data_IF_163126284142
#
_entry.id   IF_163126284142
#
_cell.length_a   1.000
_cell.length_b   1.000
_cell.length_c   1.000
_cell.angle_alpha   90.00
_cell.angle_beta   90.00
_cell.angle_gamma   90.00
#
_symmetry.space_group_name_H-M   'P 1'
#
loop_
_entity.id
_entity.type
_entity.pdbx_description
1 polymer ?
#
# COMPACT_ATOMS: atom_id res chain seq x y z
N UNK A 1 -18.25 1.00 19.16
CA UNK A 1 -18.44 1.75 18.07
C UNK A 1 -17.47 1.53 16.61
N UNK A 2 -16.89 1.72 16.41
CA UNK A 2 -16.12 1.40 14.90
C UNK A 2 -16.22 -0.02 14.63
N UNK A 3 -16.89 -1.46 15.47
CA UNK A 3 -17.19 -2.64 15.33
C UNK A 3 -18.26 -2.81 15.03
N UNK A 4 -19.31 -2.01 15.08
CA UNK A 4 -20.73 -1.45 15.01
C UNK A 4 -20.73 -2.10 13.51
N UNK A 5 -21.82 -3.00 13.14
CA UNK A 5 -22.11 -3.04 11.28
C UNK A 5 -22.36 -1.77 10.40
N UNK A 6 -23.46 -1.05 11.53
CA UNK A 6 -24.03 0.20 10.68
C UNK A 6 -22.86 1.02 10.48
N UNK A 7 -21.46 1.30 11.12
CA UNK A 7 -20.37 2.31 10.97
C UNK A 7 -19.34 1.34 9.72
N UNK A 8 -19.49 0.60 10.15
CA UNK A 8 -18.53 -0.37 8.75
C UNK A 8 -19.19 -0.03 7.69
N UNK A 9 -20.39 0.29 7.73
CA UNK A 9 -21.53 0.47 6.52
C UNK A 9 -20.89 1.75 6.15
N UNK A 10 -21.21 2.95 6.74
CA UNK A 10 -20.58 4.28 6.65
C UNK A 10 -18.85 4.35 5.88
N UNK A 11 -18.23 3.47 6.61
CA UNK A 11 -16.73 3.46 6.35
C UNK A 11 -16.80 2.37 4.95
N UNK A 12 -17.52 1.76 4.32
CA UNK A 12 -17.49 1.52 3.09
C UNK A 12 -18.27 2.59 2.41
N UNK A 13 -19.37 3.00 2.64
CA UNK A 13 -19.80 4.06 1.72
C UNK A 13 -18.52 4.99 1.32
N UNK A 14 -17.94 5.73 2.02
CA UNK A 14 -16.91 6.61 1.95
C UNK A 14 -15.50 5.66 1.03
N UNK A 15 -15.39 4.77 1.36
CA UNK A 15 -14.14 3.89 0.80
C UNK A 15 -14.81 3.77 -0.70
N UNK A 16 -16.19 3.30 -1.27
CA UNK A 16 -16.46 2.92 -2.32
C UNK A 16 -16.24 4.06 -3.12
N UNK A 17 -17.22 5.61 -2.85
CA UNK A 17 -16.89 6.47 -3.46
C UNK A 17 -15.11 7.12 -3.62
N UNK A 18 -14.48 7.35 -2.83
CA UNK A 18 -13.24 7.08 -2.76
C UNK A 18 -12.50 6.18 -3.80
N UNK A 19 -12.75 5.15 -3.61
CA UNK A 19 -11.95 3.53 -4.35
C UNK A 19 -12.27 4.36 -6.18
N UNK A 20 -13.44 4.43 -6.27
CA UNK A 20 -14.19 4.86 -7.83
C UNK A 20 -13.22 5.69 -8.33
N UNK A 21 -12.63 6.47 -7.30
CA UNK A 21 -11.66 7.91 -8.19
C UNK A 21 -10.12 7.11 -8.11
N UNK A 22 -9.88 6.29 -7.54
CA UNK A 22 -8.30 5.38 -8.01
C UNK A 22 -8.96 4.46 -9.16
N UNK A 23 -9.78 3.86 -8.98
CA UNK A 23 -9.77 2.74 -10.22
C UNK A 23 -10.11 3.78 -11.59
N UNK A 24 -10.38 4.82 -11.94
CA UNK A 24 -10.30 6.21 -12.67
C UNK A 24 -8.58 5.90 -13.58
N UNK A 25 -7.79 5.38 -12.39
CA UNK A 25 -6.67 5.59 -12.60
C UNK A 25 -5.95 4.81 -13.28
N UNK A 26 -6.31 3.50 -12.45
CA UNK A 26 -6.05 1.82 -12.96
C UNK A 26 -6.26 1.63 -14.47
N UNK A 27 -5.12 1.43 -14.54
CA UNK A 27 -4.95 0.79 -16.36
C UNK A 27 -4.67 -1.03 -16.26
N UNK A 28 -4.73 -1.53 -17.38
CA UNK A 28 -4.58 -3.28 -17.44
C UNK A 28 -3.14 -3.28 -16.72
N UNK A 29 -1.78 -2.32 -17.43
CA UNK A 29 -0.96 -2.78 -17.01
C UNK A 29 -0.49 -2.37 -16.11
N UNK A 30 -1.26 -1.86 -14.73
CA UNK A 30 -1.03 -1.17 -14.01
C UNK A 30 -0.68 -2.35 -12.65
N UNK A 31 0.51 -2.15 -11.74
CA UNK A 31 0.86 -3.44 -11.21
C UNK A 31 -0.01 -3.52 -10.24
N UNK A 32 -0.86 -4.91 -10.24
CA UNK A 32 -1.51 -5.73 -8.95
C UNK A 32 -1.49 -5.13 -7.63
N UNK A 33 -0.36 -4.81 -7.23
CA UNK A 33 0.58 -4.53 -5.36
C UNK A 33 0.05 -3.21 -5.47
N UNK A 34 0.24 -2.25 -6.53
CA UNK A 34 0.01 -0.90 -6.39
C UNK A 34 -1.28 -0.07 -6.30
N UNK A 35 -2.51 -0.85 -7.30
CA UNK A 35 -3.70 -0.89 -6.89
C UNK A 35 -3.99 -1.43 -5.77
N UNK A 36 -4.14 -2.56 -5.30
CA UNK A 36 -4.01 -3.02 -3.80
C UNK A 36 -3.56 -1.95 -3.24
N UNK A 37 -2.39 -1.13 -2.99
CA UNK A 37 -1.75 -0.48 -2.05
C UNK A 37 -2.87 0.21 -1.86
N UNK A 38 -3.05 1.17 -3.17
CA UNK A 38 -4.06 2.12 -3.34
C UNK A 38 -5.07 2.18 -2.74
N UNK A 39 -5.46 0.99 -2.94
CA UNK A 39 -7.11 0.63 -2.10
C UNK A 39 -7.34 0.85 -0.79
N UNK A 40 -5.65 -0.09 -0.23
CA UNK A 40 -6.19 -0.26 0.94
C UNK A 40 -5.64 1.13 1.46
N UNK A 41 -5.22 2.10 1.02
CA UNK A 41 -4.73 3.44 1.68
C UNK A 41 -5.96 4.42 1.65
N UNK A 42 -6.69 4.10 0.89
CA UNK A 42 -8.11 4.54 0.57
C UNK A 42 -9.03 4.17 1.95
N UNK A 43 -9.11 3.00 2.11
CA UNK A 43 -9.66 2.53 3.12
C UNK A 43 -9.54 2.68 4.58
N UNK A 44 -8.36 2.44 4.81
CA UNK A 44 -8.03 3.02 6.19
C UNK A 44 -8.36 4.80 6.12
N UNK A 45 -8.09 5.66 4.91
CA UNK A 45 -8.09 6.93 5.17
C UNK A 45 -10.07 6.76 5.53
N UNK A 46 -10.57 6.32 4.53
CA UNK A 46 -12.23 6.39 5.08
C UNK A 46 -12.63 5.98 5.97
N UNK A 47 -11.71 5.01 7.12
CA UNK A 47 -11.95 4.11 8.38
C UNK A 47 -11.42 5.80 9.43
N UNK A 48 -10.61 6.32 8.88
CA UNK A 48 -10.46 7.46 10.01
C UNK A 48 -10.98 8.90 9.69
N UNK A 49 -11.66 9.07 8.20
CA UNK A 49 -12.69 10.46 8.55
C UNK A 49 -14.07 9.72 9.20
N UNK A 50 -14.45 8.52 9.29
CA UNK A 50 -15.60 8.38 9.57
C UNK A 50 -15.00 8.74 10.95
N UNK A 51 -14.19 7.99 11.72
CA UNK A 51 -13.98 8.17 13.18
C UNK A 51 -13.79 9.56 13.44
N UNK A 52 -13.37 10.34 12.92
CA UNK A 52 -13.76 11.93 12.87
C UNK A 52 -14.67 12.45 12.83
N UNK A 53 -15.24 12.38 11.77
CA UNK A 53 -16.71 12.77 11.80
C UNK A 53 -17.68 12.18 13.23
N UNK A 54 -17.81 11.01 13.27
CA UNK A 54 -18.71 10.44 14.21
C UNK A 54 -18.14 10.81 15.73
N UNK A 55 -17.02 11.06 15.94
CA UNK A 55 -16.29 12.16 17.11
C UNK A 55 -16.51 13.40 17.40
N UNK A 56 -16.64 14.33 16.19
CA UNK A 56 -17.60 15.53 16.30
C UNK A 56 -18.70 15.47 16.55
N UNK A 57 -19.57 14.69 16.26
CA UNK A 57 -21.25 14.51 16.47
C UNK A 57 -21.59 14.16 17.90
N UNK A 58 -20.33 13.20 18.25
CA UNK A 58 -20.39 12.71 20.16
C UNK A 58 -19.77 14.11 20.49
N UNK A 59 -18.83 15.11 20.11
CA UNK A 59 -18.72 16.40 20.75
C UNK A 59 -19.72 17.20 21.05
N UNK A 60 -20.41 17.29 19.67
CA UNK A 60 -21.93 17.96 19.18
C UNK A 60 -22.29 18.05 20.34
N UNK A 61 -23.02 16.74 20.79
CA UNK A 61 -24.25 16.58 21.85
C UNK A 61 -24.27 17.30 22.99
N UNK A 62 -23.00 17.90 23.73
CA UNK A 62 -22.88 18.81 24.53
C UNK A 62 -22.96 20.29 24.56
N UNK A 63 -23.19 21.27 25.36
CA UNK A 63 -22.88 22.70 25.13
C UNK A 63 -21.82 22.75 26.02
N UNK A 64 -20.93 24.34 25.99
CA UNK A 64 -19.63 24.49 26.30
C UNK A 64 -19.70 24.58 28.07
N UNK A 65 -20.71 24.23 28.42
CA UNK A 65 -21.07 23.94 29.81
C UNK A 65 -20.71 22.39 30.38
N UNK A 66 -21.14 21.35 29.37
CA UNK A 66 -21.19 20.00 29.57
C UNK A 66 -22.89 19.27 29.33
N UNK A 67 -23.49 20.34 29.07
CA UNK A 67 -24.77 19.79 29.47
C UNK A 67 -25.60 19.37 28.04
N UNK A 68 -26.43 18.38 27.98
CA UNK A 68 -27.05 17.88 26.69
C UNK A 68 -27.61 19.26 26.24
N UNK A 69 -27.39 19.04 25.18
CA UNK A 69 -28.30 20.46 24.14
C UNK A 69 -29.92 19.81 23.97
N UNK A 70 -30.79 20.32 23.68
CA UNK A 70 -32.05 20.14 23.22
C UNK A 70 -31.56 19.65 21.59
N UNK A 71 -32.92 18.28 21.42
CA UNK A 71 -33.02 17.80 20.41
C UNK A 71 -32.66 18.64 19.36
N UNK A 72 -33.48 19.42 19.01
CA UNK A 72 -33.26 19.97 17.90
C UNK A 72 -32.20 20.85 17.13
N UNK A 73 -30.88 21.57 18.24
CA UNK A 73 -30.03 21.93 18.05
C UNK A 73 -28.96 21.01 17.59
N UNK A 74 -28.61 19.76 18.57
CA UNK A 74 -27.88 18.43 17.84
C UNK A 74 -28.08 18.53 16.85
N UNK A 75 -29.80 18.10 16.36
CA UNK A 75 -29.98 17.87 15.17
C UNK A 75 -29.02 18.71 13.92
N UNK A 76 -29.47 19.75 14.27
CA UNK A 76 -28.74 20.71 13.18
C UNK A 76 -27.07 20.65 13.31
N UNK A 77 -26.53 20.68 14.28
CA UNK A 77 -25.28 20.58 14.46
C UNK A 77 -24.56 19.25 13.81
N UNK A 78 -25.68 17.80 13.77
CA UNK A 78 -25.61 16.67 13.56
C UNK A 78 -25.39 16.81 11.60
N UNK A 79 -26.29 17.64 11.10
CA UNK A 79 -26.93 17.60 9.37
C UNK A 79 -25.45 18.78 9.39
N UNK A 80 -25.58 20.11 9.57
CA UNK A 80 -24.18 20.63 9.58
C UNK A 80 -22.60 19.83 9.58
N UNK A 81 -22.74 18.79 10.16
CA UNK A 81 -21.60 17.92 10.15
C UNK A 81 -21.29 17.06 9.43
N UNK A 82 -22.01 16.38 8.87
CA UNK A 82 -22.75 16.22 7.77
C UNK A 82 -22.61 16.11 6.37
N UNK A 83 -22.80 17.58 5.91
CA UNK A 83 -22.88 18.45 4.74
C UNK A 83 -21.67 18.36 4.74
N UNK A 84 -20.79 19.35 5.70
CA UNK A 84 -19.46 19.43 5.85
C UNK A 84 -18.09 18.47 5.10
N UNK A 85 -18.49 17.27 5.63
CA UNK A 85 -17.74 16.04 5.47
C UNK A 85 -18.22 15.02 4.43
N UNK A 86 -19.45 15.49 3.85
CA UNK A 86 -20.50 14.48 2.60
C UNK A 86 -20.33 15.21 1.47
N UNK A 87 -20.24 16.22 1.41
CA UNK A 87 -20.37 17.59 0.53
C UNK A 87 -18.81 17.64 0.26
N UNK A 88 -18.56 19.15 0.96
CA UNK A 88 -17.23 20.10 0.73
C UNK A 88 -16.51 18.84 0.72
N UNK A 89 -15.85 18.41 2.20
CA UNK A 89 -14.68 17.16 1.89
C UNK A 89 -14.50 16.45 1.01
N UNK A 90 -15.57 15.65 1.06
CA UNK A 90 -15.41 14.27 0.10
C UNK A 90 -15.34 14.84 -1.65
N UNK A 91 -15.70 16.20 -1.86
CA UNK A 91 -15.37 16.22 -3.12
C UNK A 91 -13.93 16.68 -3.11
N UNK A 92 -13.50 17.59 -2.40
CA UNK A 92 -11.66 17.74 -2.58
C UNK A 92 -10.91 16.53 -2.62
N UNK A 93 -11.34 15.70 -1.61
CA UNK A 93 -10.60 14.25 -1.04
C UNK A 93 -11.25 13.51 -2.41
N UNK A 94 -12.59 13.21 -3.20
CA UNK A 94 -12.33 12.88 -4.37
C UNK A 94 -11.32 13.00 -5.48
N UNK A 95 -11.24 14.54 -5.67
CA UNK A 95 -10.68 15.06 -6.92
C UNK A 95 -9.09 14.72 -6.68
N UNK A 96 -8.73 14.80 -5.05
CA UNK A 96 -7.22 14.27 -4.72
C UNK A 96 -6.77 13.17 -5.18
N UNK A 97 -7.74 12.06 -4.96
CA UNK A 97 -7.64 10.56 -5.15
C UNK A 97 -7.55 10.19 -6.51
N UNK A 98 -8.20 10.99 -7.47
CA UNK A 98 -8.04 10.77 -8.70
C UNK A 98 -6.98 11.06 -8.81
N UNK A 99 -6.70 12.30 -9.16
CA UNK A 99 -5.28 12.71 -9.32
C UNK A 99 -4.10 12.24 -9.01
N UNK A 100 -4.25 12.29 -8.08
CA UNK A 100 -2.92 11.45 -6.93
C UNK A 100 -3.01 9.78 -7.35
N UNK A 101 -3.97 9.09 -7.61
CA UNK A 101 -3.68 7.46 -8.19
C UNK A 101 -3.38 7.97 -9.76
N UNK A 102 -3.38 8.74 -10.25
CA UNK A 102 -2.73 8.95 -11.93
C UNK A 102 -1.13 9.10 -11.40
N UNK A 103 -1.09 10.18 -10.83
CA UNK A 103 0.77 10.49 -10.76
C UNK A 103 1.40 9.08 -10.22
N UNK A 104 0.74 8.41 -9.41
CA UNK A 104 1.20 7.10 -9.04
C UNK A 104 1.03 6.00 -9.64
N UNK A 105 0.60 6.11 -10.35
CA UNK A 105 0.66 4.98 -12.05
C UNK A 105 1.68 5.82 -12.94
N UNK A 106 1.86 6.82 -13.03
CA UNK A 106 2.57 7.49 -13.65
C UNK A 106 4.01 7.44 -13.08
N UNK A 107 4.03 7.84 -12.35
CA UNK A 107 5.50 7.30 -11.52
C UNK A 107 5.96 5.99 -11.65
N UNK A 108 4.90 5.11 -11.12
CA UNK A 108 5.48 3.65 -11.68
C UNK A 108 6.03 3.24 -13.19
N UNK A 109 5.01 3.95 -14.05
CA UNK A 109 5.44 3.83 -15.40
C UNK A 109 6.71 3.93 -15.90
N UNK A 110 7.44 5.72 -15.37
CA UNK A 110 8.53 6.53 -15.60
C UNK A 110 9.71 5.52 -14.89
N UNK A 111 9.55 5.25 -14.14
CA UNK A 111 10.48 4.36 -13.39
C UNK A 111 10.93 3.25 -14.07
N UNK A 112 10.06 2.62 -14.91
CA UNK A 112 10.39 1.38 -15.71
C UNK A 112 11.74 1.70 -16.65
N UNK A 113 11.45 3.07 -16.92
CA UNK A 113 12.56 3.98 -17.73
C UNK A 113 13.83 4.57 -17.13
N UNK A 114 13.82 4.40 -15.92
CA UNK A 114 14.27 4.91 -15.63
C UNK A 114 15.30 6.20 -15.39
N UNK A 115 16.72 6.74 -15.36
CA UNK A 115 17.55 7.99 -15.79
C UNK A 115 17.40 8.19 -17.37
N UNK A 116 17.08 7.43 -18.39
CA UNK A 116 16.64 7.38 -19.77
C UNK A 116 16.44 8.97 -19.97
N UNK A 117 15.65 9.10 -19.42
CA UNK A 117 14.62 10.44 -19.25
C UNK A 117 14.61 11.23 -18.48
N UNK A 118 14.65 12.20 -18.63
CA UNK A 118 14.81 13.59 -17.23
C UNK A 118 12.89 13.71 -16.99
N UNK A 119 12.53 14.07 -15.74
CA UNK A 119 11.40 14.53 -15.06
C UNK A 119 11.13 15.66 -14.84
N UNK A 120 10.40 16.10 -15.54
CA UNK A 120 9.61 18.16 -16.19
C UNK A 120 8.20 18.83 -15.61
N UNK A 121 8.43 19.42 -14.66
CA UNK A 121 6.95 19.55 -13.80
C UNK A 121 6.43 20.23 -14.84
N UNK A 122 5.40 20.49 -14.75
CA UNK A 122 4.34 21.75 -15.32
C UNK A 122 2.96 21.72 -14.59
N UNK A 123 2.78 22.92 -14.77
CA UNK A 123 1.61 23.55 -13.73
C UNK A 123 0.31 23.08 -14.58
N UNK A 124 -0.99 23.38 -14.65
CA UNK A 124 -1.85 23.61 -15.47
C UNK A 124 -1.63 25.15 -16.27
N UNK A 125 -0.94 25.88 -16.10
CA UNK A 125 -0.84 27.11 -17.30
C UNK A 125 -1.94 27.85 -17.02
N UNK A 126 -3.00 27.90 -16.05
CA UNK A 126 -4.42 28.83 -15.91
C UNK A 126 -4.29 29.87 -15.15
N UNK A 127 -4.83 30.75 -15.21
CA UNK A 127 -4.89 31.61 -14.15
C UNK A 127 -5.63 31.09 -12.37
N UNK A 128 -5.86 29.71 -12.33
CA UNK A 128 -5.64 29.29 -11.10
C UNK A 128 -4.75 28.53 -10.48
N UNK A 129 -3.82 28.54 -11.04
CA UNK A 129 -2.73 28.05 -10.74
C UNK A 129 -1.97 28.87 -9.60
N UNK A 130 -1.62 28.29 -8.49
CA UNK A 130 -1.45 29.31 -6.93
C UNK A 130 0.12 29.91 -7.61
N UNK A 131 0.58 30.75 -6.85
CA UNK A 131 1.99 31.22 -7.15
C UNK A 131 2.96 30.88 -6.62
N UNK A 132 3.16 29.71 -5.36
CA UNK A 132 3.84 28.96 -4.88
C UNK A 132 3.81 27.55 -6.17
N UNK A 133 2.66 27.16 -6.19
CA UNK A 133 2.86 26.12 -7.24
C UNK A 133 3.46 25.98 -8.98
N UNK A 134 3.63 27.76 -9.33
CA UNK A 134 3.84 27.98 -10.55
C UNK A 134 5.62 28.03 -10.19
N UNK A 135 5.85 28.62 -9.33
CA UNK A 135 7.32 28.30 -8.63
C UNK A 135 7.88 27.09 -8.89
N UNK A 136 7.55 26.01 -9.02
CA UNK A 136 8.05 24.80 -9.67
C UNK A 136 7.96 24.66 -11.57
N UNK A 137 6.91 25.19 -11.85
CA UNK A 137 7.18 25.02 -13.56
C UNK A 137 8.07 25.13 -14.24
N UNK A 138 8.67 24.19 -15.04
CA UNK A 138 9.88 24.18 -15.79
C UNK A 138 10.90 23.09 -15.02
N UNK A 139 11.08 23.03 -13.54
CA UNK A 139 11.56 22.21 -12.91
C UNK A 139 12.11 20.63 -13.91
N UNK A 140 12.95 20.64 -14.42
CA UNK A 140 13.69 19.41 -15.15
C UNK A 140 14.51 18.61 -14.07
N UNK A 141 14.76 17.66 -13.77
CA UNK A 141 15.75 17.16 -13.20
C UNK A 141 15.69 15.08 -13.53
N UNK A 142 16.38 14.46 -13.55
CA UNK A 142 16.07 13.23 -13.53
C UNK A 142 15.17 12.19 -12.42
N UNK A 143 14.85 11.29 -12.69
CA UNK A 143 13.79 10.52 -12.22
C UNK A 143 14.38 10.04 -10.53
N UNK A 144 15.64 9.75 -10.88
CA UNK A 144 16.44 9.44 -9.27
C UNK A 144 16.35 10.47 -8.64
N UNK A 145 16.30 11.63 -8.50
CA UNK A 145 16.50 12.76 -7.97
C UNK A 145 15.86 12.95 -6.92
N UNK A 146 16.09 13.25 -5.53
CA UNK A 146 15.57 13.12 -4.35
C UNK A 146 14.32 14.14 -3.94
N UNK A 147 14.19 15.62 -4.90
CA UNK A 147 13.07 16.41 -5.54
C UNK A 147 11.87 15.37 -5.48
N UNK A 148 11.84 14.50 -6.55
CA UNK A 148 10.71 13.82 -6.82
C UNK A 148 10.17 12.96 -5.67
N UNK A 149 10.85 12.61 -4.80
CA UNK A 149 10.12 12.04 -3.76
C UNK A 149 9.58 13.37 -2.41
N UNK A 150 9.50 14.51 -2.35
CA UNK A 150 8.80 15.30 -1.76
C UNK A 150 7.76 16.39 -2.52
N UNK A 151 8.15 16.20 -3.73
CA UNK A 151 7.30 17.37 -4.81
C UNK A 151 6.88 16.65 -5.94
N UNK A 152 6.84 15.91 -6.27
CA UNK A 152 6.07 15.11 -7.00
C UNK A 152 4.56 15.16 -7.17
N UNK A 153 3.67 15.65 -8.08
CA UNK A 153 2.68 16.47 -7.79
C UNK A 153 1.43 15.29 -7.20
N UNK A 154 0.23 15.71 -6.46
CA UNK A 154 -0.29 16.70 -5.66
C UNK A 154 0.37 17.14 -5.06
N UNK A 155 0.24 18.51 -4.70
CA UNK A 155 1.03 19.13 -3.64
C UNK A 155 0.32 19.92 -2.63
N UNK A 156 -0.87 19.91 -2.67
CA UNK A 156 -2.17 20.68 -2.13
C UNK A 156 -3.09 19.86 -2.67
N UNK A 157 -4.68 20.05 -1.91
CA UNK A 157 -6.18 19.89 -2.37
C UNK A 157 -5.89 20.37 -3.48
N UNK A 158 -6.83 19.96 -4.38
CA UNK A 158 -7.00 20.73 -5.86
C UNK A 158 -5.60 21.14 -6.75
N UNK A 159 -5.27 20.48 -6.18
CA UNK A 159 -3.44 20.49 -6.85
C UNK A 159 -3.29 19.79 -8.69
N UNK A 160 -3.98 20.87 -9.72
CA UNK A 160 -3.55 20.35 -10.87
C UNK A 160 -2.04 20.31 -11.68
N UNK A 161 -1.25 19.95 -10.71
CA UNK A 161 0.51 20.26 -11.78
C UNK A 161 0.82 18.64 -12.07
N UNK A 162 1.74 18.60 -12.90
CA UNK A 162 1.63 17.11 -13.88
C UNK A 162 3.02 16.86 -13.90
N UNK A 163 3.53 16.17 -13.81
CA UNK A 163 4.60 15.40 -14.50
C UNK A 163 5.08 14.80 -15.62
N UNK A 164 5.78 15.17 -16.64
CA UNK A 164 6.14 14.53 -17.70
C UNK A 164 7.50 14.00 -18.13
N UNK A 165 7.67 12.71 -18.78
CA UNK A 165 8.92 12.45 -19.53
C UNK A 165 9.37 13.44 -20.44
N UNK A 166 10.91 14.04 -20.44
CA UNK A 166 11.50 14.38 -21.38
C UNK A 166 12.97 13.94 -21.66
N UNK A 167 12.61 14.16 -23.06
CA UNK A 167 14.45 13.61 -23.32
C UNK A 167 15.45 14.09 -22.51
N UNK A 168 16.28 13.80 -22.47
CA UNK A 168 17.46 14.89 -21.70
C UNK A 168 18.14 15.89 -22.30
N UNK A 169 17.85 15.80 -23.40
CA UNK A 169 18.45 17.49 -24.05
C UNK A 169 17.20 18.25 -24.52
N UNK A 170 16.26 18.00 -24.13
CA UNK A 170 14.84 18.60 -24.75
C UNK A 170 15.05 20.09 -24.04
N UNK A 171 14.96 20.20 -22.85
CA UNK A 171 14.95 20.82 -21.76
C UNK A 171 16.49 20.99 -20.46
N UNK A 172 16.91 22.45 -20.38
CA UNK A 172 17.78 22.58 -19.50
C UNK A 172 17.76 22.09 -18.11
N UNK A 173 18.44 21.17 -17.65
CA UNK A 173 18.49 20.71 -16.41
C UNK A 173 18.32 21.93 -15.07
N UNK A 174 17.40 21.94 -14.19
CA UNK A 174 17.55 22.59 -13.32
C UNK A 174 18.33 22.13 -11.83
N UNK A 175 18.61 23.77 -11.61
CA UNK A 175 19.14 23.51 -9.98
C UNK A 175 18.95 22.70 -9.10
N UNK A 176 19.45 21.76 -8.63
CA UNK A 176 18.54 20.71 -7.55
C UNK A 176 18.10 21.34 -6.10
N UNK A 177 19.14 22.21 -5.97
CA UNK A 177 19.57 23.59 -4.65
C UNK A 177 18.24 24.38 -4.66
N UNK A 178 17.81 25.12 -5.78
CA UNK A 178 16.76 26.27 -5.78
C UNK A 178 15.50 25.05 -6.27
N UNK A 179 15.34 23.92 -7.01
CA UNK A 179 14.18 23.22 -6.90
C UNK A 179 13.62 22.84 -5.61
N UNK A 180 14.48 22.18 -4.90
CA UNK A 180 14.43 21.93 -3.52
C UNK A 180 13.89 23.16 -2.45
N UNK A 181 14.37 24.32 -2.77
CA UNK A 181 13.97 25.45 -2.48
C UNK A 181 13.00 25.78 -2.73
N UNK A 182 12.17 26.02 -3.81
CA UNK A 182 11.15 26.15 -4.73
C UNK A 182 10.03 25.37 -3.72
N UNK A 183 10.20 23.91 -3.66
CA UNK A 183 9.37 22.91 -3.21
C UNK A 183 9.14 23.03 -1.71
N UNK A 184 10.25 23.41 -1.02
CA UNK A 184 9.75 23.95 0.43
C UNK A 184 9.11 24.93 0.42
N UNK A 185 9.03 25.69 0.10
CA UNK A 185 8.08 27.32 -0.25
C UNK A 185 6.85 26.79 -0.63
N UNK A 186 6.81 26.32 -1.53
CA UNK A 186 5.50 25.62 -1.96
C UNK A 186 4.89 25.01 -0.82
N UNK A 187 5.48 24.44 0.02
CA UNK A 187 4.79 23.01 1.21
C UNK A 187 4.96 24.63 2.40
N UNK A 188 5.38 25.27 2.33
CA UNK A 188 6.19 25.99 3.90
C UNK A 188 4.74 25.73 4.99
N UNK A 189 3.34 26.25 4.67
CA UNK A 189 2.32 25.96 5.30
C UNK A 189 2.40 24.66 6.30
N UNK A 190 2.04 24.63 7.28
CA UNK A 190 2.10 23.27 8.32
C UNK A 190 0.72 22.44 8.07
N UNK A 191 -0.39 22.97 6.96
CA UNK A 191 -1.36 22.11 6.55
C UNK A 191 -0.77 21.51 4.96
N UNK A 192 0.66 22.11 4.22
CA UNK A 192 0.55 21.63 2.97
C UNK A 192 1.93 20.77 2.95
N UNK A 193 3.22 21.11 4.28
CA UNK A 193 3.70 19.94 4.75
C UNK A 193 3.08 18.28 4.75
N UNK A 194 1.58 17.91 4.67
CA UNK A 194 1.71 16.82 4.79
C UNK A 194 1.57 16.33 3.09
N UNK A 195 1.49 17.28 2.22
CA UNK A 195 1.90 16.55 0.83
C UNK A 195 3.47 16.34 0.16
N UNK A 196 4.21 16.34 1.20
CA UNK A 196 5.81 16.23 1.00
C UNK A 196 5.55 14.88 0.88
N UNK A 197 4.87 13.80 -0.30
CA UNK A 197 5.53 12.85 -0.23
C UNK A 197 5.14 12.05 -2.19
N UNK A 198 5.89 10.92 -2.31
CA UNK A 198 5.44 11.09 -3.66
C UNK A 198 4.75 9.78 -4.15
N UNK A 199 3.61 9.56 -3.89
CA UNK A 199 2.27 8.81 -4.18
C UNK A 199 2.54 7.35 -4.87
N UNK A 200 3.27 7.67 -6.06
CA UNK A 200 3.95 6.23 -6.51
C UNK A 200 4.87 5.21 -5.85
N UNK A 201 6.19 5.96 -4.81
CA UNK A 201 6.96 5.83 -4.38
C UNK A 201 6.67 4.85 -3.37
N UNK A 202 5.49 5.56 -2.68
CA UNK A 202 5.08 5.16 -1.47
C UNK A 202 3.71 4.19 -1.35
N UNK A 203 3.36 4.38 -2.56
CA UNK A 203 2.34 3.48 -3.02
C UNK A 203 0.92 3.81 -2.11
N UNK A 204 0.78 5.38 -2.07
CA UNK A 204 -0.12 5.99 -0.80
C UNK A 204 -0.99 7.02 -1.85
N UNK A 205 -2.72 6.65 -1.66
CA UNK A 205 -3.66 8.08 -2.40
C UNK A 205 -3.26 9.66 -1.16
N UNK A 206 -3.81 8.75 0.01
CA UNK A 206 -3.61 10.45 0.84
C UNK A 206 -2.63 9.86 1.92
N UNK A 207 -1.84 11.17 2.04
CA UNK A 207 -1.00 11.27 2.98
C UNK A 207 -1.08 10.50 4.68
N UNK A 208 0.43 10.17 4.99
CA UNK A 208 0.33 9.25 5.82
C UNK A 208 -0.34 10.43 7.65
N UNK A 209 -0.16 11.78 7.37
CA UNK A 209 -0.45 12.57 8.22
C UNK A 209 -1.63 13.11 7.88
N UNK A 210 -2.27 12.76 7.72
CA UNK A 210 -3.82 13.11 7.71
C UNK A 210 -4.92 14.27 8.78
N UNK A 211 -5.31 15.38 8.30
CA UNK A 211 -6.06 15.82 9.84
C UNK A 211 -7.26 14.61 10.67
N UNK A 212 -7.73 13.45 9.88
CA UNK A 212 -8.70 12.76 10.60
C UNK A 212 -8.10 11.59 11.47
N UNK A 213 -6.53 11.53 11.91
CA UNK A 213 -5.79 11.12 12.55
C UNK A 213 -6.14 11.45 13.94
N UNK A 214 -6.41 10.61 14.82
CA UNK A 214 -6.59 10.86 16.09
C UNK A 214 -5.76 11.80 16.89
N UNK A 215 -5.73 12.65 18.13
CA UNK A 215 -5.32 13.58 18.79
C UNK A 215 -4.04 12.46 18.96
N UNK A 216 -2.35 12.88 19.08
CA UNK A 216 -1.78 12.14 19.79
C UNK A 216 -1.07 11.10 18.90
N UNK A 217 -1.68 10.23 17.74
CA UNK A 217 -1.03 9.62 16.84
C UNK A 217 0.40 10.35 16.35
N UNK A 218 0.95 11.46 15.75
CA UNK A 218 2.43 11.98 16.03
C UNK A 218 3.00 11.61 16.80
N UNK A 219 2.91 10.66 18.66
CA UNK A 219 3.72 10.46 19.30
C UNK A 219 3.53 9.19 19.52
N UNK A 220 2.48 8.27 18.34
CA UNK A 220 2.15 6.92 18.58
C UNK A 220 3.30 5.61 18.26
N UNK A 221 3.65 4.86 19.29
CA UNK A 221 4.74 3.89 18.89
C UNK A 221 4.30 3.40 17.14
N UNK A 222 3.58 3.20 17.05
CA UNK A 222 2.97 2.75 15.81
C UNK A 222 2.75 4.00 14.54
N UNK A 223 3.72 4.78 14.80
CA UNK A 223 3.65 5.94 13.32
C UNK A 223 3.91 5.77 12.56
N UNK A 224 5.16 4.52 12.35
CA UNK A 224 5.34 4.18 11.03
C UNK A 224 4.48 3.28 10.70
N UNK A 225 3.55 2.61 10.85
CA UNK A 225 2.83 1.54 10.81
C UNK A 225 1.64 1.82 10.21
N UNK A 226 1.02 3.35 10.43
CA UNK A 226 -0.32 3.52 9.78
C UNK A 226 0.39 3.42 8.17
N UNK A 227 1.53 3.65 7.46
CA UNK A 227 1.93 2.44 6.60
C UNK A 227 1.53 1.52 5.81
N UNK A 228 0.51 1.34 4.83
CA UNK A 228 -0.31 0.46 5.22
C UNK A 228 -0.03 -1.26 5.08
N UNK A 229 1.74 -1.14 4.65
CA UNK A 229 2.32 -2.18 3.73
C UNK A 229 2.51 -3.27 5.53
N UNK A 230 2.64 -2.82 6.51
CA UNK A 230 2.74 -3.41 7.99
C UNK A 230 1.35 -3.57 8.64
N UNK A 231 1.37 -4.23 9.49
CA UNK A 231 0.10 -4.20 10.65
C UNK A 231 0.94 -3.24 12.00
N UNK A 232 0.81 -2.56 12.85
CA UNK A 232 0.68 -2.34 14.05
C UNK A 232 1.29 -3.34 14.79
N UNK A 233 2.63 -3.17 15.39
CA UNK A 233 3.28 -3.90 15.83
C UNK A 233 2.18 -4.41 17.45
N UNK A 234 1.99 -5.74 17.55
CA UNK A 234 0.75 -5.72 18.92
C UNK A 234 1.45 -5.76 19.95
N UNK A 235 3.13 -5.88 19.50
CA UNK A 235 3.64 -5.44 21.07
C UNK A 235 3.80 -3.90 21.57
N UNK A 236 3.33 -3.25 20.57
CA UNK A 236 3.24 -1.30 21.05
C UNK A 236 1.78 -1.53 21.46
N UNK A 237 1.25 -0.48 22.34
CA UNK A 237 -0.39 0.24 22.20
C UNK A 237 -0.66 0.84 21.21
N UNK A 238 -1.99 0.32 20.87
CA UNK A 238 -2.73 0.21 20.06
C UNK A 238 -3.96 1.15 20.47
N UNK A 239 -4.57 2.47 19.28
CA UNK A 239 -5.44 3.24 19.88
C UNK A 239 -6.65 1.96 19.64
N UNK A 240 -7.79 2.44 19.92
CA UNK A 240 -8.71 1.64 19.42
C UNK A 240 -9.31 1.60 18.12
N UNK A 241 -9.09 2.55 17.56
CA UNK A 241 -9.58 3.28 16.06
C UNK A 241 -8.84 2.70 14.97
N UNK A 242 -7.41 2.27 15.49
CA UNK A 242 -6.75 2.15 14.54
C UNK A 242 -6.26 0.55 14.69
N UNK A 243 -6.78 -0.39 15.09
CA UNK A 243 -6.93 -2.05 15.64
C UNK A 243 -8.10 -1.96 14.79
N UNK A 244 -9.26 -0.85 15.10
CA UNK A 244 -10.44 -1.94 14.04
C UNK A 244 -9.99 -1.37 12.71
N UNK A 245 -9.93 -0.12 12.65
CA UNK A 245 -9.62 0.16 10.94
C UNK A 245 -8.85 -1.16 10.00
N UNK A 246 -7.55 -0.92 10.52
CA UNK A 246 -6.63 -2.41 10.18
C UNK A 246 -7.37 -3.67 10.17
N UNK A 247 -7.85 -3.84 10.67
CA UNK A 247 -8.64 -5.39 10.92
C UNK A 247 -9.99 -5.36 9.76
N UNK A 248 -10.47 -4.14 9.73
CA UNK A 248 -11.52 -4.21 8.91
C UNK A 248 -10.77 -3.92 7.30
N UNK A 249 -9.75 -3.39 7.13
CA UNK A 249 -8.83 -3.39 5.72
C UNK A 249 -8.28 -4.94 5.56
N UNK A 250 -7.95 -5.74 6.58
CA UNK A 250 -7.23 -6.64 6.44
C UNK A 250 -8.23 -7.41 5.81
N UNK A 251 -9.56 -7.75 6.25
CA UNK A 251 -10.56 -8.88 5.74
C UNK A 251 -10.77 -8.29 4.27
N UNK A 252 -10.98 -6.83 4.19
CA UNK A 252 -11.11 -6.39 2.37
C UNK A 252 -10.39 -6.75 1.97
N UNK A 253 -8.83 -6.68 1.85
CA UNK A 253 -7.67 -7.00 1.50
C UNK A 253 -7.62 -8.90 1.32
N UNK A 254 -8.51 -9.55 2.51
CA UNK A 254 -8.27 -10.78 2.21
C UNK A 254 -9.64 -11.94 1.73
N UNK A 255 -10.62 -10.63 1.16
CA UNK A 255 -12.06 -10.96 0.46
C UNK A 255 -11.25 -10.83 -1.59
N UNK A 256 -10.56 -9.85 -1.03
CA UNK A 256 -9.92 -9.42 -2.90
C UNK A 256 -9.16 -10.34 -3.33
N UNK A 257 -7.87 -10.98 -2.15
CA UNK A 257 -7.25 -11.99 -2.47
C UNK A 257 -8.46 -13.24 -2.95
N UNK A 258 -9.09 -13.79 -1.74
CA UNK A 258 -10.35 -15.24 -2.20
C UNK A 258 -10.82 -14.85 -3.92
N UNK A 259 -11.23 -13.71 -3.80
CA UNK A 259 -11.57 -13.78 -5.00
C UNK A 259 -10.87 -13.67 -6.57
N UNK A 260 -9.69 -13.19 -6.32
CA UNK A 260 -8.68 -13.55 -7.63
C UNK A 260 -7.90 -15.19 -7.73
N UNK A 261 -7.95 -15.26 -6.17
CA UNK A 261 -7.63 -17.10 -6.30
C UNK A 261 -8.52 -17.96 -6.75
N UNK A 262 -9.79 -17.86 -6.39
CA UNK A 262 -11.07 -18.59 -7.31
C UNK A 262 -11.03 -17.90 -9.01
N UNK A 263 -10.34 -16.96 -9.24
CA UNK A 263 -10.66 -16.36 -10.75
C UNK A 263 -9.41 -17.21 -11.18
N UNK A 264 -8.33 -17.23 -10.80
CA UNK A 264 -6.78 -17.28 -11.99
C UNK A 264 -6.27 -18.23 -11.25
N UNK A 265 -6.72 -19.10 -9.89
CA UNK A 265 -5.74 -20.41 -9.85
C UNK A 265 -6.48 -21.94 -9.72
N UNK A 266 -6.60 -22.85 -10.73
CA UNK A 266 -7.38 -24.07 -10.88
C UNK A 266 -7.74 -24.65 -9.34
N UNK A 267 -8.74 -25.33 -9.34
CA UNK A 267 -8.82 -26.25 -8.47
C UNK A 267 -8.06 -27.27 -7.87
N UNK A 268 -6.97 -28.25 -8.94
CA UNK A 268 -6.50 -28.92 -9.19
C UNK A 268 -5.63 -28.77 -9.69
N UNK A 269 -3.98 -28.49 -9.22
CA UNK A 269 -3.10 -27.94 -9.35
C UNK A 269 -2.73 -26.65 -9.00
N UNK A 270 -2.25 -26.02 -10.13
CA UNK A 270 -1.98 -24.64 -9.31
C UNK A 270 -1.63 -23.75 -10.25
N UNK A 271 -0.93 -22.36 -10.61
CA UNK A 271 -0.36 -21.68 -11.10
C UNK A 271 1.04 -21.58 -11.22
N UNK A 272 1.54 -21.84 -12.27
CA UNK A 272 3.38 -22.01 -12.57
C UNK A 272 3.61 -21.04 -12.84
N UNK A 273 4.47 -20.41 -12.25
CA UNK A 273 5.71 -19.29 -12.55
C UNK A 273 6.94 -19.83 -13.18
N UNK A 274 7.31 -19.43 -14.07
CA UNK A 274 8.29 -20.20 -14.93
C UNK A 274 9.39 -18.92 -14.67
N UNK A 275 10.77 -19.73 -14.30
CA UNK A 275 12.00 -18.48 -13.97
C UNK A 275 13.05 -19.34 -13.67
N UNK A 276 14.09 -19.02 -14.23
CA UNK A 276 15.42 -19.57 -14.08
C UNK A 276 16.12 -19.62 -12.86
N UNK A 277 15.64 -18.60 -11.78
CA UNK A 277 16.13 -19.27 -10.66
C UNK A 277 15.22 -19.91 -9.36
N UNK A 278 14.31 -20.64 -10.25
CA UNK A 278 14.01 -22.58 -9.41
C UNK A 278 14.43 -23.32 -9.64
N UNK A 279 14.80 -23.65 -8.88
CA UNK A 279 15.55 -25.21 -9.07
C UNK A 279 15.14 -26.47 -10.21
N UNK A 280 13.65 -26.03 -10.38
CA UNK A 280 12.60 -27.04 -10.71
C UNK A 280 12.32 -25.87 -12.39
N UNK A 281 13.04 -24.90 -12.61
CA UNK A 281 12.87 -24.29 -13.51
C UNK A 281 11.19 -23.44 -13.11
N UNK A 282 10.50 -23.63 -12.56
CA UNK A 282 9.46 -22.92 -11.80
C UNK A 282 8.83 -23.22 -10.54
N UNK A 283 7.93 -21.94 -10.41
CA UNK A 283 7.81 -21.96 -9.23
C UNK A 283 5.46 -22.41 -9.01
N UNK A 284 5.50 -23.46 -8.15
CA UNK A 284 3.94 -23.58 -8.29
C UNK A 284 3.30 -22.79 -7.15
N UNK A 285 2.25 -22.54 -7.95
CA UNK A 285 1.14 -21.46 -7.05
C UNK A 285 -0.14 -22.25 -6.58
N UNK A 286 -0.32 -22.61 -5.30
CA UNK A 286 -1.74 -23.54 -5.34
C UNK A 286 -2.31 -22.61 -4.63
N UNK A 287 -4.00 -23.45 -4.54
CA UNK A 287 -4.59 -22.39 -3.66
C UNK A 287 -4.51 -22.84 -2.21
N UNK A 288 -3.88 -24.10 -1.82
CA UNK A 288 -3.19 -24.03 -0.52
C UNK A 288 -1.98 -22.87 -0.31
N UNK A 289 -1.03 -22.68 -0.99
CA UNK A 289 -0.06 -22.10 -0.85
C UNK A 289 -0.52 -20.35 -0.76
N UNK A 290 -1.94 -19.78 -1.28
CA UNK A 290 -2.61 -18.91 -0.96
C UNK A 290 -3.04 -18.79 0.49
N UNK A 291 -3.65 -19.82 1.05
CA UNK A 291 -4.07 -19.96 2.22
C UNK A 291 -3.35 -19.82 3.14
N UNK A 292 -2.00 -20.64 2.98
CA UNK A 292 -0.82 -20.67 3.87
C UNK A 292 -0.40 -19.11 3.78
N UNK A 293 -0.45 -18.86 2.98
CA UNK A 293 0.55 -16.83 2.81
C UNK A 293 -0.47 -16.24 3.87
N UNK A 294 -1.19 -16.52 3.80
CA UNK A 294 -2.39 -15.24 4.70
C UNK A 294 -2.28 -15.55 6.02
N UNK A 295 -2.23 -17.20 5.97
CA UNK A 295 -2.17 -17.72 7.59
C UNK A 295 -1.17 -17.75 8.12
N UNK A 296 0.41 -17.33 7.83
CA UNK A 296 1.57 -16.95 8.15
C UNK A 296 1.77 -15.12 8.09
N UNK A 297 1.41 -14.25 7.70
CA UNK A 297 1.27 -13.29 7.34
C UNK A 297 0.36 -12.08 7.64
N UNK A 298 0.68 -11.46 8.74
CA UNK A 298 -0.79 -10.41 8.75
C UNK A 298 -0.27 -8.68 7.80
N UNK A 299 0.58 -8.99 7.02
CA UNK A 299 1.55 -8.12 6.79
C UNK A 299 0.80 -7.84 4.90
N UNK A 300 0.08 -6.48 4.73
CA UNK A 300 -0.36 -6.45 3.52
C UNK A 300 0.16 -6.44 2.27
N UNK A 301 0.75 -6.08 2.34
CA UNK A 301 2.22 -6.24 0.90
C UNK A 301 2.38 -7.42 1.13
N UNK A 302 2.77 -8.19 1.49
CA UNK A 302 2.98 -9.61 1.56
C UNK A 302 2.06 -10.18 0.92
N UNK A 303 0.54 -10.06 1.32
CA UNK A 303 -0.63 -10.96 0.88
C UNK A 303 -1.17 -10.00 -0.89
N UNK A 304 -1.38 -8.78 -0.44
CA UNK A 304 -1.16 -8.25 -1.75
C UNK A 304 -0.02 -8.18 -3.09
N UNK A 305 1.17 -8.48 -2.84
CA UNK A 305 2.23 -9.37 -3.93
C UNK A 305 1.59 -10.87 -4.27
N UNK A 306 0.66 -11.38 -3.75
CA UNK A 306 0.42 -12.51 -4.57
C UNK A 306 -0.82 -12.07 -5.71
N UNK A 307 -1.30 -10.81 -5.56
CA UNK A 307 -1.98 -10.52 -6.91
C UNK A 307 -1.26 -10.35 -8.44
N UNK A 308 -0.33 -9.97 -7.93
CA UNK A 308 0.90 -9.54 -9.08
C UNK A 308 1.77 -10.84 -9.37
N UNK A 309 1.95 -12.00 -8.73
CA UNK A 309 2.47 -13.12 -8.70
C UNK A 309 2.57 -13.98 -10.11
N UNK A 310 1.57 -14.14 -10.71
CA UNK A 310 1.47 -14.20 -12.31
C UNK A 310 1.93 -13.91 -13.34
N UNK A 311 2.19 -12.29 -12.88
CA UNK A 311 2.68 -11.05 -14.18
C UNK A 311 4.52 -11.28 -14.04
N UNK A 312 4.71 -11.55 -13.01
CA UNK A 312 6.55 -11.61 -12.86
C UNK A 312 6.90 -10.49 -12.12
N UNK A 313 5.97 -9.83 -11.52
CA UNK A 313 5.65 -9.15 -10.17
C UNK A 313 7.10 -8.81 -9.29
N UNK A 314 7.35 -10.34 -9.04
CA UNK A 314 8.27 -10.88 -8.06
C UNK A 314 9.75 -11.50 -8.47
N UNK A 315 10.19 -11.10 -8.06
CA UNK A 315 11.92 -11.64 -8.33
C UNK A 315 12.55 -12.09 -7.13
N UNK A 316 12.70 -13.39 -7.12
CA UNK A 316 13.36 -13.94 -6.25
C UNK A 316 14.96 -14.45 -6.42
N UNK A 317 15.68 -14.70 -5.08
CA UNK A 317 17.00 -15.11 -5.49
C UNK A 317 17.08 -16.17 -4.33
N UNK A 318 17.52 -17.25 -5.13
CA UNK A 318 17.85 -18.17 -4.14
C UNK A 318 19.02 -18.12 -2.76
N UNK A 319 18.74 -18.39 -1.77
CA UNK A 319 19.21 -18.20 -0.71
C UNK A 319 20.00 -19.51 0.13
N UNK A 320 19.07 -20.95 -0.47
CA UNK A 320 19.26 -21.90 0.23
C UNK A 320 18.40 -22.91 0.46
N UNK A 321 18.79 -24.07 0.98
CA UNK A 321 17.79 -24.58 2.15
C UNK A 321 17.76 -25.40 2.95
N UNK A 322 16.74 -25.78 3.95
CA UNK A 322 16.72 -26.56 5.15
C UNK A 322 15.95 -27.64 5.36
N UNK A 323 16.27 -28.58 5.66
CA UNK A 323 15.29 -30.05 6.70
C UNK A 323 13.46 -29.67 6.80
N UNK A 324 12.90 -30.63 6.20
CA UNK A 324 11.80 -30.33 7.54
C UNK A 324 12.00 -30.66 8.78
N UNK A 325 11.09 -29.83 9.65
CA UNK A 325 11.25 -29.54 11.01
C UNK A 325 10.08 -31.21 11.44
N UNK A 326 10.50 -31.68 12.51
CA UNK A 326 9.63 -32.66 12.85
C UNK A 326 8.84 -31.93 14.42
N UNK A 327 7.85 -32.39 14.80
CA UNK A 327 7.30 -32.01 16.02
C UNK A 327 8.11 -33.18 16.76
N UNK A 328 8.42 -31.90 18.20
CA UNK A 328 9.82 -32.82 18.88
C UNK A 328 8.95 -33.48 20.14
N UNK A 329 7.72 -33.43 19.86
CA UNK A 329 6.81 -33.93 21.08
C UNK A 329 6.17 -36.10 20.39
N UNK A 330 6.04 -36.04 19.41
CA UNK A 330 5.13 -36.62 18.59
C UNK A 330 6.00 -37.20 17.75
N UNK A 331 7.48 -36.37 17.17
CA UNK A 331 8.53 -37.36 16.18
C UNK A 331 7.90 -37.05 14.50
N UNK A 332 6.41 -36.74 14.64
CA UNK A 332 6.10 -36.57 13.16
C UNK A 332 6.54 -35.36 12.30
N UNK A 333 6.64 -35.59 11.33
CA UNK A 333 6.90 -34.34 9.75
C UNK A 333 5.82 -33.57 10.16
N UNK A 334 5.83 -32.37 10.25
CA UNK A 334 4.93 -31.43 9.85
C UNK A 334 4.83 -30.92 8.79
N UNK A 335 5.30 -31.56 7.89
CA UNK A 335 4.87 -31.63 6.47
C UNK A 335 5.09 -32.46 5.31
N UNK A 336 4.96 -33.81 5.73
CA UNK A 336 4.81 -35.06 5.24
C UNK A 336 5.11 -35.05 3.74
N UNK A 337 4.35 -34.06 3.03
CA UNK A 337 4.17 -33.49 1.50
C UNK A 337 5.75 -32.98 1.20
N UNK A 338 6.60 -32.65 2.06
CA UNK A 338 7.76 -32.10 1.87
C UNK A 338 8.66 -32.63 2.00
N UNK A 339 9.55 -32.37 0.29
CA UNK A 339 10.88 -33.12 1.24
C UNK A 339 11.87 -32.53 1.93
N UNK A 340 12.56 -31.10 1.41
CA UNK A 340 12.58 -30.66 2.13
C UNK A 340 12.14 -28.59 1.92
N UNK A 341 12.67 -27.76 2.35
CA UNK A 341 12.55 -26.12 2.49
C UNK A 341 13.80 -25.94 1.33
N UNK A 342 13.34 -24.36 0.57
CA UNK A 342 14.01 -23.87 -0.27
C UNK A 342 13.56 -22.51 0.31
N UNK A 343 14.79 -21.79 0.14
CA UNK A 343 14.17 -20.22 0.58
C UNK A 343 15.12 -19.01 -0.32
N UNK A 344 13.77 -18.44 -0.43
CA UNK A 344 14.35 -17.07 -1.48
C UNK A 344 14.31 -15.61 -1.11
N UNK A 345 15.14 -14.64 -1.44
CA UNK A 345 14.67 -13.64 -0.98
C UNK A 345 13.87 -13.16 -2.27
N UNK A 346 12.84 -12.21 -1.68
CA UNK A 346 11.98 -11.77 -2.66
C UNK A 346 12.32 -9.90 -2.14
N UNK A 347 11.73 -9.19 -3.07
CA UNK A 347 11.35 -7.48 -3.35
C UNK A 347 10.01 -7.40 -3.27
N UNK A 348 9.46 -6.96 -2.40
CA UNK A 348 7.77 -6.36 -1.91
C UNK A 348 8.20 -5.00 -1.83
N UNK A 349 7.36 -4.20 -2.70
CA UNK A 349 7.18 -2.44 -2.34
C UNK A 349 8.72 -1.86 -1.91
N UNK A 350 9.68 -2.39 -2.68
CA UNK A 350 11.07 -1.84 -1.63
C UNK A 350 11.30 -2.04 -0.81
N UNK A 351 11.27 -3.59 -0.07
CA UNK A 351 11.94 -4.25 0.79
C UNK A 351 11.63 -5.89 0.37
N UNK A 352 12.81 -6.27 1.33
CA UNK A 352 13.30 -7.26 1.09
C UNK A 352 12.11 -8.25 2.18
N UNK A 353 11.92 -9.42 1.90
CA UNK A 353 11.07 -10.24 1.84
C UNK A 353 11.77 -11.78 1.96
N UNK A 354 11.35 -13.07 2.72
CA UNK A 354 11.80 -14.50 2.29
C UNK A 354 10.65 -15.48 2.11
N UNK A 355 10.80 -15.83 0.80
CA UNK A 355 9.74 -16.79 0.57
C UNK A 355 10.42 -18.03 0.67
N UNK A 356 9.52 -19.48 1.67
CA UNK A 356 9.94 -20.34 2.14
C UNK A 356 8.72 -21.38 1.14
N UNK A 357 9.53 -22.07 0.22
CA UNK A 357 9.19 -22.84 -0.69
C UNK A 357 9.60 -24.45 -0.01
N UNK A 358 8.09 -24.78 -0.45
CA UNK A 358 8.08 -26.53 -0.15
C UNK A 358 9.12 -27.25 -1.52
N UNK A 359 10.04 -28.29 -1.52
CA UNK A 359 9.99 -29.41 -2.52
C UNK A 359 9.12 -30.27 -2.36
N UNK A 360 8.20 -29.86 -3.31
CA UNK A 360 6.68 -30.84 -3.41
C UNK A 360 6.74 -32.21 -4.01
N UNK A 361 6.81 -33.56 -2.60
CA UNK A 361 6.83 -34.60 -3.31
C UNK A 361 6.41 -34.94 -4.41
N UNK A 362 4.68 -35.11 -3.76
CA UNK A 362 4.05 -35.37 -5.03
C UNK A 362 3.75 -34.85 -6.46
N UNK A 363 3.61 -33.56 -6.30
CA UNK A 363 4.06 -32.49 -7.78
C UNK A 363 5.30 -32.64 -8.72
N UNK A 364 6.37 -33.38 -7.30
CA UNK A 364 7.76 -32.73 -7.95
C UNK A 364 8.16 -31.45 -8.75
N UNK A 365 7.81 -30.61 -7.82
CA UNK A 365 7.36 -29.09 -8.19
C UNK A 365 8.16 -28.06 -6.80
N UNK A 366 8.48 -26.98 -7.24
CA UNK A 366 8.82 -25.98 -6.04
C UNK A 366 7.63 -25.59 -5.50
N UNK A 367 6.79 -25.60 -4.53
CA UNK A 367 5.79 -24.94 -4.10
C UNK A 367 5.88 -23.95 -3.27
N UNK A 368 5.06 -22.76 -3.26
CA UNK A 368 4.95 -22.00 -2.34
C UNK A 368 4.36 -21.98 -1.33
N UNK A 369 5.28 -21.71 -0.26
CA UNK A 369 4.38 -22.06 1.26
C UNK A 369 4.02 -21.06 1.94
N UNK A 370 5.04 -19.74 1.99
CA UNK A 370 4.81 -18.76 2.49
C UNK A 370 5.85 -17.47 2.64
N UNK A 371 4.98 -16.10 2.50
CA UNK A 371 6.42 -15.08 2.46
C UNK A 371 6.48 -14.74 4.31
N UNK A 372 7.96 -14.15 4.52
CA UNK A 372 8.27 -13.66 5.83
C UNK A 372 8.97 -12.89 6.07
N UNK A 373 9.00 -11.38 7.07
CA UNK A 373 9.75 -11.08 7.20
C UNK A 373 11.02 -10.82 7.88
N UNK A 374 11.51 -12.27 8.04
CA UNK A 374 13.20 -12.62 8.68
C UNK A 374 12.78 -14.22 8.23
N UNK A 375 14.38 -14.30 7.69
CA UNK A 375 15.16 -15.79 7.77
C UNK A 375 15.94 -15.76 8.42
N UNK A 376 15.99 -16.92 9.17
CA UNK A 376 17.38 -17.21 9.93
C UNK A 376 18.36 -17.57 8.79
N UNK A 377 19.38 -17.03 7.59
CA UNK A 377 20.15 -17.28 6.94
C UNK A 377 21.48 -18.17 7.18
N UNK A 378 21.93 -18.26 8.46
CA UNK A 378 22.51 -18.94 8.78
C UNK A 378 22.78 -20.08 9.19
N UNK A 379 21.66 -20.40 9.12
CA UNK A 379 20.86 -22.15 9.76
C UNK A 379 20.79 -22.91 8.30
N UNK A 380 21.11 -21.90 6.91
CA UNK A 380 20.56 -22.61 5.41
C UNK A 380 21.76 -23.18 5.30
N UNK A 381 21.49 -24.37 4.34
CA UNK A 381 22.56 -25.34 3.06
C UNK A 381 22.68 -24.45 2.54
N UNK A 382 24.04 -24.00 1.76
CA UNK A 382 24.27 -23.25 1.08
C UNK A 382 25.05 -24.84 -0.08
N UNK A 383 24.95 -25.65 0.32
CA UNK A 383 25.56 -26.59 -1.01
C UNK A 383 24.14 -27.03 -1.68
N UNK A 384 24.02 -27.86 -2.74
CA UNK A 384 23.25 -28.05 -4.07
C UNK A 384 22.04 -29.03 -3.24
N UNK A 385 20.81 -28.23 -3.37
CA UNK A 385 20.00 -29.18 -2.99
C UNK A 385 19.66 -30.66 -3.36
N UNK A 386 18.78 -31.80 -3.07
CA UNK A 386 18.91 -33.04 -3.01
C UNK A 386 18.23 -32.98 -4.80
N UNK A 387 18.67 -33.42 -5.90
CA UNK A 387 18.15 -33.47 -7.10
C UNK A 387 16.28 -34.19 -6.65
N UNK A 388 15.21 -33.34 -8.26
CA UNK A 388 14.18 -33.68 -8.51
C UNK A 388 13.74 -35.11 -7.95
N UNK A 389 14.60 -35.87 -8.66
CA UNK A 389 14.38 -37.14 -8.62
C UNK A 389 14.26 -37.83 -7.21
N UNK A 390 15.12 -37.26 -6.09
CA UNK A 390 15.37 -37.40 -4.49
C UNK A 390 14.08 -36.71 -3.72
N UNK A 391 13.40 -36.14 -4.29
CA UNK A 391 12.17 -35.39 -3.57
C UNK A 391 10.94 -36.29 -3.29
#
# INVERSE_FOLDING_TARGET
MLADPAIRALIEETYNALNGAVDTAIKTETPPELTAALQNNTFIFSGFKTYHSLSEVGLALTDADGKVKPFETFRKDVEAIDDKYNTNYLYAEYNHAVHTSQMAVKWNDYMEDGDRYNLHYRTAGDGRVREDHAALDGVTLPGSNVFWSSYFPPNDWGCRCNVVQVLRDDYPMSDPERAMAAGDACTEDPKQRMFRYNAGKEMTVFPKKHPYLPKGCDNCPNKGSLNLATRPDPALPQCRACGVIFNECRKEGERRLNEWKKSNIPERGGLSIEGNNFQTGSLLVTRGSVKSVIGHTLNLAIRDSLLGIGQGALKYEYLGWGECKTDPVTGVRKHPEAAFFLYYKVEIAGRTYYANVKAHRHYKAEELYCIRERCNIAELRHDAPPSIDEW
#
